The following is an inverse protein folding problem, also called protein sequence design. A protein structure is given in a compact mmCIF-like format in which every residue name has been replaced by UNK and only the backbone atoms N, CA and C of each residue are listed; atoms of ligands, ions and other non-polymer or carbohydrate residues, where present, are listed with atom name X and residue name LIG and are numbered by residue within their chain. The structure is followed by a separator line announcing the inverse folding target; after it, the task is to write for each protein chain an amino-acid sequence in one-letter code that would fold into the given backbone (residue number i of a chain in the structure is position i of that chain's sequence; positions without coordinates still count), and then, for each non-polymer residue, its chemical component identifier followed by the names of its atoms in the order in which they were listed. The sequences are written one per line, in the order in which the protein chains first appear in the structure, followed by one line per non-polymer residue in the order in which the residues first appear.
data_IF_696423627137
#
_entry.id   IF_696423627137
#
_cell.length_a   1.000
_cell.length_b   1.000
_cell.length_c   1.000
_cell.angle_alpha   90.00
_cell.angle_beta   90.00
_cell.angle_gamma   90.00
#
_symmetry.space_group_name_H-M   'P 1'
#
loop_
_entity.id
_entity.type
_entity.pdbx_description
1 polymer ?
#
# COMPACT_ATOMS: atom_id res chain seq x y z
N UNK A 1 -3.52 24.77 -3.26
CA UNK A 1 -3.84 24.64 -1.52
C UNK A 1 -3.76 26.21 -1.36
N UNK A 2 -4.82 26.87 -0.37
CA UNK A 2 -4.86 27.91 0.52
C UNK A 2 -3.70 28.27 1.32
N UNK A 3 -2.51 27.82 1.28
CA UNK A 3 -1.60 27.83 2.07
C UNK A 3 -1.64 27.00 3.14
N UNK A 4 -2.25 25.98 3.13
CA UNK A 4 -2.35 25.14 4.36
C UNK A 4 -1.55 23.87 4.20
N UNK A 5 -0.50 23.93 5.46
CA UNK A 5 0.91 22.85 4.99
C UNK A 5 0.53 22.11 6.21
N UNK A 6 -0.62 21.74 6.93
CA UNK A 6 -0.77 21.00 7.79
C UNK A 6 -1.03 19.27 6.77
N UNK A 7 -1.61 19.42 5.45
CA UNK A 7 -1.96 18.59 4.74
C UNK A 7 -1.28 18.06 3.80
N UNK A 8 0.00 16.90 3.98
CA UNK A 8 0.92 17.02 3.10
C UNK A 8 0.26 15.35 2.98
N UNK A 9 1.03 14.84 1.43
CA UNK A 9 0.88 13.49 1.14
C UNK A 9 1.29 12.57 1.90
N UNK A 10 0.66 11.19 2.04
CA UNK A 10 1.72 10.06 2.52
C UNK A 10 1.36 8.60 1.55
N UNK A 11 2.34 9.13 0.52
CA UNK A 11 2.51 7.87 -0.52
C UNK A 11 2.78 6.26 -0.22
N UNK A 12 1.66 5.70 -0.54
CA UNK A 12 1.34 4.29 -0.42
C UNK A 12 1.42 3.68 -1.95
N UNK A 13 2.28 2.90 -1.91
CA UNK A 13 2.14 2.25 -2.94
C UNK A 13 1.70 0.64 -2.62
N UNK A 14 1.28 -0.05 -4.27
CA UNK A 14 0.39 -1.29 -3.92
C UNK A 14 0.68 -1.84 -4.64
N UNK A 15 0.56 -3.58 -4.64
CA UNK A 15 0.11 -4.59 -5.53
C UNK A 15 -1.49 -4.94 -5.65
N UNK A 16 -1.80 -5.29 -6.64
CA UNK A 16 -2.94 -6.00 -7.01
C UNK A 16 -2.41 -6.93 -7.69
N UNK A 17 -3.03 -8.30 -7.10
CA UNK A 17 -3.21 -9.88 -7.66
C UNK A 17 -4.44 -11.06 -7.77
N UNK A 18 -3.96 -11.89 -8.90
CA UNK A 18 -5.42 -12.55 -8.90
C UNK A 18 -4.73 -13.35 -7.60
N UNK A 19 -5.56 -13.82 -6.67
CA UNK A 19 -5.93 -14.95 -5.77
C UNK A 19 -7.15 -15.14 -5.11
N UNK A 20 -8.13 -15.81 -6.12
CA UNK A 20 -9.80 -15.86 -5.99
C UNK A 20 -9.58 -16.76 -4.28
N UNK A 21 -8.61 -17.75 -3.73
CA UNK A 21 -8.55 -17.87 -2.84
C UNK A 21 -8.36 -17.61 -1.41
N UNK A 22 -8.72 -16.42 -1.53
CA UNK A 22 -8.34 -15.30 -0.59
C UNK A 22 -9.04 -14.67 0.24
N UNK A 23 -9.71 -14.70 1.30
CA UNK A 23 -11.28 -14.42 2.04
C UNK A 23 -11.28 -13.44 2.81
N UNK A 24 -9.97 -13.67 3.92
CA UNK A 24 -9.41 -13.15 5.02
C UNK A 24 -9.12 -11.75 5.05
N UNK A 25 -9.22 -10.83 5.39
CA UNK A 25 -8.23 -9.51 5.45
C UNK A 25 -7.23 -9.51 6.56
N UNK A 26 -6.02 -9.44 6.58
CA UNK A 26 -4.89 -9.65 7.18
C UNK A 26 -4.27 -8.19 7.55
N UNK A 27 -4.02 -7.44 8.91
CA UNK A 27 -3.54 -6.29 9.05
C UNK A 27 -2.55 -6.73 10.24
N UNK A 28 -1.57 -6.12 9.70
CA UNK A 28 -0.30 -6.09 10.79
C UNK A 28 0.14 -4.54 11.03
N UNK A 29 0.05 -4.09 12.24
CA UNK A 29 0.45 -3.55 12.82
C UNK A 29 1.90 -3.21 13.94
N UNK A 30 2.81 -2.89 12.90
CA UNK A 30 4.04 -3.28 13.32
C UNK A 30 5.25 -1.85 12.48
N UNK A 31 6.51 -1.87 13.03
CA UNK A 31 7.23 -0.56 12.51
C UNK A 31 7.13 -1.07 11.12
N UNK A 32 6.49 -2.37 10.46
CA UNK A 32 6.94 -2.93 9.19
C UNK A 32 5.21 -2.80 8.38
N UNK A 33 4.30 -2.29 8.87
CA UNK A 33 2.81 -2.15 8.32
C UNK A 33 2.52 -3.19 7.04
N UNK A 34 2.23 -4.28 7.52
CA UNK A 34 1.65 -5.09 6.10
C UNK A 34 0.20 -4.89 6.38
N UNK A 35 -0.51 -5.33 4.59
CA UNK A 35 -1.79 -5.69 4.74
C UNK A 35 -2.07 -6.40 3.22
N UNK A 36 -2.91 -7.37 3.54
CA UNK A 36 -3.78 -8.06 2.78
C UNK A 36 -5.25 -8.15 2.56
N UNK A 37 -5.57 -7.28 1.50
CA UNK A 37 -7.08 -7.25 1.42
C UNK A 37 -8.03 -7.96 0.59
N UNK A 38 -8.28 -8.61 0.49
CA UNK A 38 -9.48 -8.80 -0.83
C UNK A 38 -10.66 -8.25 -1.49
N UNK A 39 -10.57 -7.95 -2.59
CA UNK A 39 -11.14 -7.52 -3.42
C UNK A 39 -12.52 -8.07 -4.43
N UNK A 40 -13.34 -7.53 -5.00
CA UNK A 40 -14.61 -8.22 -5.93
C UNK A 40 -13.35 -9.06 -6.76
N UNK A 41 -12.34 -7.94 -7.32
CA UNK A 41 -12.06 -8.86 -8.56
C UNK A 41 -10.60 -9.34 -8.55
N UNK A 42 -9.72 -9.09 -7.03
CA UNK A 42 -8.25 -8.64 -7.04
C UNK A 42 -7.82 -8.63 -5.71
N UNK A 43 -6.87 -9.62 -5.18
CA UNK A 43 -6.26 -9.44 -3.85
C UNK A 43 -5.21 -8.17 -3.61
N UNK A 44 -5.14 -7.23 -2.83
CA UNK A 44 -4.55 -6.22 -2.47
C UNK A 44 -3.71 -6.53 -1.35
N UNK A 45 -2.39 -6.46 -2.10
CA UNK A 45 -0.89 -6.64 -1.12
C UNK A 45 -0.21 -5.00 -0.82
N UNK A 46 -0.33 -4.31 0.39
CA UNK A 46 0.61 -3.20 0.65
C UNK A 46 1.35 -3.20 2.06
N UNK A 47 1.33 -1.79 2.45
CA UNK A 47 2.13 -1.88 3.70
C UNK A 47 3.51 -0.86 3.22
N UNK A 48 3.04 0.27 2.57
CA UNK A 48 4.43 1.48 1.90
C UNK A 48 3.39 2.68 2.70
N UNK A 49 4.26 3.34 3.25
CA UNK A 49 3.95 4.96 3.72
C UNK A 49 5.81 5.65 3.76
N UNK A 50 4.81 6.42 2.73
CA UNK A 50 6.12 7.44 2.79
C UNK A 50 5.76 8.82 2.89
N UNK A 51 6.37 9.91 2.84
CA UNK A 51 6.02 11.54 3.20
C UNK A 51 6.98 12.07 1.67
N UNK A 52 5.93 11.35 0.39
CA UNK A 52 6.64 11.65 -0.21
C UNK A 52 5.65 11.57 -2.01
N UNK A 53 5.86 12.71 -2.62
CA UNK A 53 5.02 13.51 -3.94
C UNK A 53 4.96 12.61 -5.29
N UNK A 54 5.85 11.55 -5.04
CA UNK A 54 5.98 10.87 -6.28
C UNK A 54 5.04 10.10 -6.46
N UNK A 55 4.38 10.02 -7.94
CA UNK A 55 2.82 9.11 -8.39
C UNK A 55 3.55 8.11 -9.14
N UNK A 56 5.12 7.91 -9.43
CA UNK A 56 5.60 6.75 -10.39
C UNK A 56 5.53 5.74 -9.36
N UNK A 57 5.87 4.33 -10.20
CA UNK A 57 5.99 3.14 -9.35
C UNK A 57 7.01 2.84 -9.29
N UNK A 58 7.24 2.49 -7.97
CA UNK A 58 8.99 2.34 -7.33
C UNK A 58 9.34 0.78 -7.35
N UNK A 59 10.75 0.34 -7.70
CA UNK A 59 10.57 -0.96 -7.33
C UNK A 59 11.16 -1.83 -6.34
N UNK A 60 11.65 -0.79 -5.49
CA UNK A 60 12.41 -1.01 -4.33
C UNK A 60 10.90 -1.66 -3.42
N UNK A 61 9.77 -0.50 -3.75
CA UNK A 61 8.78 -0.66 -2.96
C UNK A 61 8.01 -1.69 -3.53
N UNK A 62 8.20 -2.36 -4.66
CA UNK A 62 7.57 -3.36 -5.08
C UNK A 62 8.08 -4.42 -4.96
N UNK A 63 9.79 -4.55 -4.25
CA UNK A 63 10.31 -5.88 -3.58
C UNK A 63 9.84 -5.90 -1.98
N UNK A 64 9.52 -4.70 -0.92
CA UNK A 64 9.41 -4.80 0.10
C UNK A 64 8.08 -5.27 -0.20
N UNK A 65 6.84 -4.98 -1.07
CA UNK A 65 5.24 -5.99 -0.99
C UNK A 65 5.63 -7.43 -1.41
N UNK A 66 6.25 -7.81 -1.65
CA UNK A 66 6.26 -8.98 -2.23
C UNK A 66 7.33 -9.55 -1.29
N UNK A 67 8.45 -9.42 -0.35
CA UNK A 67 9.19 -9.83 0.24
C UNK A 67 8.68 -10.55 1.80
#
# INVERSE_FOLDING_TARGET
MLGDNRVFPVRGQIIRVEAPWQFHSYLIDSDKSCYIIPNINCVILGGTKQLNFNLEVDDIDKQNILR
#
